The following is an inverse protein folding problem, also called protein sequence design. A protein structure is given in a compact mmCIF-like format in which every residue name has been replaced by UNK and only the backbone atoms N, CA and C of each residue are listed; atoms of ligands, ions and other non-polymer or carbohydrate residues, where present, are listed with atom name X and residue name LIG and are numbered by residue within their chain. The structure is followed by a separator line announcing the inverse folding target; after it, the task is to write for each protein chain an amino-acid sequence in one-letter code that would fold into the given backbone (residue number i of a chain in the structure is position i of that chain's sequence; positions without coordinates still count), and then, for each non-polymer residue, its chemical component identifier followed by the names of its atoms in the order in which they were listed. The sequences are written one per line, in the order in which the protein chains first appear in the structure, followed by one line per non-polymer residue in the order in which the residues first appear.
data_IF_185584212686
#
_entry.id   IF_185584212686
#
_cell.length_a   1.000
_cell.length_b   1.000
_cell.length_c   1.000
_cell.angle_alpha   90.00
_cell.angle_beta   90.00
_cell.angle_gamma   90.00
#
_symmetry.space_group_name_H-M   'P 1'
#
loop_
_entity.id
_entity.type
_entity.pdbx_description
1 polymer ?
#
# COMPACT_ATOMS: atom_id res chain seq x y z
N UNK A 1 -13.39 -23.79 -17.48
CA UNK A 1 -12.71 -22.70 -17.86
C UNK A 1 -13.66 -21.37 -17.85
N UNK A 2 -14.75 -21.78 -17.59
CA UNK A 2 -15.62 -20.31 -17.45
C UNK A 2 -15.29 -19.63 -16.22
N UNK A 3 -15.31 -20.50 -14.64
CA UNK A 3 -15.15 -20.39 -13.85
C UNK A 3 -13.99 -19.43 -13.22
N UNK A 4 -12.83 -20.06 -14.36
CA UNK A 4 -10.77 -19.55 -14.07
C UNK A 4 -11.20 -18.34 -14.63
N UNK A 5 -12.16 -18.13 -15.85
CA UNK A 5 -12.36 -16.31 -16.58
C UNK A 5 -12.77 -15.35 -15.99
N UNK A 6 -13.76 -15.55 -14.74
CA UNK A 6 -14.23 -15.17 -13.75
C UNK A 6 -13.77 -14.66 -12.38
N UNK A 7 -12.82 -15.40 -12.81
CA UNK A 7 -11.80 -14.97 -11.15
C UNK A 7 -10.74 -14.08 -11.98
N UNK A 8 -10.44 -14.18 -13.08
CA UNK A 8 -9.45 -13.68 -14.20
C UNK A 8 -10.03 -12.42 -13.88
N UNK A 9 -11.15 -11.86 -14.47
CA UNK A 9 -11.53 -10.38 -14.78
C UNK A 9 -11.76 -10.27 -13.48
N UNK A 10 -12.42 -10.79 -12.17
CA UNK A 10 -12.39 -9.81 -10.80
C UNK A 10 -10.69 -9.27 -10.37
N UNK A 11 -9.62 -10.74 -10.44
CA UNK A 11 -8.47 -9.88 -9.94
C UNK A 11 -7.60 -8.75 -11.36
N UNK A 12 -8.05 -8.74 -12.01
CA UNK A 12 -8.06 -7.64 -13.30
C UNK A 12 -8.32 -6.51 -12.71
N UNK A 13 -9.91 -6.45 -12.40
CA UNK A 13 -10.84 -5.63 -11.56
C UNK A 13 -10.23 -4.68 -10.81
N UNK A 14 -9.79 -5.60 -9.59
CA UNK A 14 -8.84 -5.10 -8.38
C UNK A 14 -7.41 -4.52 -9.09
N UNK A 15 -6.88 -5.19 -9.69
CA UNK A 15 -5.61 -4.40 -10.25
C UNK A 15 -5.80 -3.36 -10.59
N UNK A 16 -6.81 -2.79 -11.58
CA UNK A 16 -7.18 -1.13 -11.82
C UNK A 16 -7.45 -0.22 -10.90
N UNK A 17 -7.79 -0.93 -10.02
CA UNK A 17 -8.45 0.01 -8.50
C UNK A 17 -7.13 0.50 -7.75
N UNK A 18 -6.00 -0.47 -7.61
CA UNK A 18 -4.58 -0.76 -7.07
C UNK A 18 -3.41 0.12 -6.93
N UNK A 19 -3.57 1.35 -5.78
CA UNK A 19 -2.68 2.62 -5.96
C UNK A 19 -1.46 2.11 -5.94
N UNK A 20 -0.74 3.40 -6.81
CA UNK A 20 0.77 2.95 -7.10
C UNK A 20 1.34 3.00 -5.34
N UNK A 21 2.13 2.63 -5.23
CA UNK A 21 3.13 2.82 -4.53
C UNK A 21 4.25 4.15 -4.85
N UNK A 22 4.42 5.03 -4.25
CA UNK A 22 5.40 5.68 -4.41
C UNK A 22 6.90 5.96 -3.99
N UNK A 23 6.92 4.56 -2.64
CA UNK A 23 8.45 4.23 -2.10
C UNK A 23 9.00 3.37 -2.94
N UNK A 24 8.53 2.24 -3.71
CA UNK A 24 8.91 1.37 -4.38
C UNK A 24 8.33 1.54 -6.36
N UNK A 25 8.95 2.98 -6.61
CA UNK A 25 8.20 2.86 -8.02
C UNK A 25 8.64 1.50 -8.82
N UNK A 26 9.62 0.78 -8.62
CA UNK A 26 9.84 -0.79 -9.60
C UNK A 26 9.32 -1.86 -9.01
N UNK A 27 8.57 -1.58 -7.48
CA UNK A 27 7.79 -2.96 -7.03
C UNK A 27 6.16 -2.46 -7.03
N UNK A 28 5.37 -2.43 -8.37
CA UNK A 28 4.15 -2.00 -8.19
C UNK A 28 3.00 -3.67 -7.97
N UNK A 29 1.94 -3.36 -6.54
CA UNK A 29 1.16 -4.41 -6.57
C UNK A 29 0.02 -4.49 -7.98
N UNK A 30 -0.27 -3.48 -7.81
CA UNK A 30 -0.81 -3.29 -9.85
C UNK A 30 -0.67 -4.54 -10.80
N UNK A 31 0.65 -3.95 -11.10
CA UNK A 31 1.29 -5.08 -12.20
C UNK A 31 1.77 -6.14 -12.22
N UNK A 32 1.70 -7.02 -10.92
CA UNK A 32 1.78 -7.99 -9.93
C UNK A 32 0.36 -8.86 -10.50
N UNK A 33 -0.75 -8.03 -9.88
CA UNK A 33 -1.97 -8.81 -10.01
C UNK A 33 -2.50 -8.34 -11.27
N UNK A 34 -1.93 -7.47 -12.39
CA UNK A 34 -2.28 -7.84 -13.76
C UNK A 34 -1.37 -8.84 -14.49
N UNK A 35 -0.62 -9.05 -14.20
CA UNK A 35 0.12 -10.66 -14.26
C UNK A 35 -0.47 -11.95 -14.22
N UNK A 36 -1.34 -11.73 -12.46
CA UNK A 36 -1.65 -12.88 -12.08
C UNK A 36 -2.84 -13.31 -12.35
N UNK A 37 -3.72 -12.19 -13.20
CA UNK A 37 -4.74 -12.23 -13.58
C UNK A 37 -4.63 -13.01 -15.07
N UNK A 38 -3.42 -12.99 -15.68
CA UNK A 38 -3.24 -13.61 -17.05
C UNK A 38 -2.53 -15.35 -16.72
N UNK A 39 -2.38 -15.58 -15.52
CA UNK A 39 -1.45 -16.47 -15.26
C UNK A 39 -2.43 -17.89 -15.55
N UNK A 40 -2.34 -19.16 -15.69
CA UNK A 40 -3.19 -20.11 -16.56
C UNK A 40 -3.24 -21.21 -15.08
N UNK A 41 -2.78 -21.18 -13.98
CA UNK A 41 -2.88 -21.07 -12.71
C UNK A 41 -3.36 -20.38 -11.69
N UNK A 42 -4.60 -19.46 -11.98
CA UNK A 42 -4.74 -18.80 -10.72
C UNK A 42 -5.61 -19.56 -10.10
N UNK A 43 -4.68 -19.26 -8.56
CA UNK A 43 -5.70 -19.55 -7.37
C UNK A 43 -6.50 -18.89 -6.31
N UNK A 44 -8.21 -19.76 -6.23
CA UNK A 44 -8.98 -18.54 -6.09
C UNK A 44 -8.74 -17.74 -4.77
N UNK A 45 -8.05 -18.37 -3.89
CA UNK A 45 -7.42 -17.88 -2.94
C UNK A 45 -6.71 -16.79 -3.28
N UNK A 46 -5.67 -16.48 -4.39
CA UNK A 46 -5.41 -15.26 -4.21
C UNK A 46 -6.18 -14.41 -4.85
N UNK A 47 -7.37 -14.43 -5.18
CA UNK A 47 -8.58 -13.45 -5.43
C UNK A 47 -8.90 -13.14 -4.44
N UNK A 48 -9.89 -14.24 -3.49
CA UNK A 48 -9.91 -13.86 -2.33
C UNK A 48 -8.95 -12.79 -1.02
N UNK A 49 -7.64 -13.27 -1.39
CA UNK A 49 -7.06 -12.58 -0.56
C UNK A 49 -6.81 -10.80 -1.08
N UNK A 50 -6.77 -10.71 -2.59
CA UNK A 50 -7.03 -9.19 -3.14
C UNK A 50 -8.28 -8.49 -2.87
N UNK A 51 -9.22 -9.36 -3.20
CA UNK A 51 -10.71 -9.02 -2.61
C UNK A 51 -10.25 -8.29 -1.01
N UNK A 52 -9.75 -9.20 -0.25
CA UNK A 52 -9.75 -8.42 1.69
C UNK A 52 -9.04 -7.40 1.36
N UNK A 53 -8.01 -7.44 0.52
CA UNK A 53 -7.22 -5.94 0.53
C UNK A 53 -8.11 -4.97 0.22
N UNK A 54 -8.40 -4.98 -1.19
CA UNK A 54 -9.35 -4.26 -1.30
C UNK A 54 -10.32 -3.66 -0.63
N UNK A 55 -11.08 -4.33 -0.29
CA UNK A 55 -11.49 -3.99 1.10
C UNK A 55 -11.68 -3.70 2.52
N UNK A 56 -9.87 -3.46 2.61
CA UNK A 56 -9.18 -3.24 4.05
C UNK A 56 -9.72 -3.88 5.55
N UNK A 57 -10.14 -5.07 5.04
CA UNK A 57 -11.08 -5.97 5.90
C UNK A 57 -9.80 -6.12 7.48
N UNK A 58 -8.55 -6.16 6.95
CA UNK A 58 -6.93 -6.41 8.30
C UNK A 58 -7.63 -5.03 8.66
N UNK A 59 -7.43 -3.75 8.18
CA UNK A 59 -7.58 -2.56 8.74
C UNK A 59 -8.81 -2.09 10.00
N UNK A 60 -9.94 -2.99 9.24
CA UNK A 60 -10.85 -2.40 10.11
C UNK A 60 -11.28 -3.83 11.26
N UNK A 61 -10.58 -5.01 11.14
CA UNK A 61 -10.48 -6.28 11.88
C UNK A 61 -9.33 -5.21 12.98
N UNK A 62 -8.45 -4.67 12.66
CA UNK A 62 -7.51 -4.14 13.81
C UNK A 62 -7.24 -3.08 13.59
N UNK A 63 -8.54 -2.10 14.34
CA UNK A 63 -8.39 -0.48 14.00
C UNK A 63 -7.35 0.08 14.72
N UNK A 64 -6.56 1.18 14.62
CA UNK A 64 -5.74 1.67 14.65
C UNK A 64 -6.25 2.59 15.72
N UNK A 65 -5.71 2.68 16.89
CA UNK A 65 -6.32 3.23 18.68
C UNK A 65 -5.50 4.99 18.44
N UNK A 66 -5.98 5.59 18.71
CA UNK A 66 -5.11 6.87 19.03
C UNK A 66 -4.04 6.80 19.80
N UNK A 67 -3.70 6.01 20.62
CA UNK A 67 -2.57 5.72 21.43
C UNK A 67 -1.59 5.17 20.59
N UNK A 68 -2.09 4.47 19.58
CA UNK A 68 -1.13 3.55 18.51
C UNK A 68 -0.41 4.28 17.07
N UNK A 69 -1.74 5.62 16.84
CA UNK A 69 -1.20 6.73 15.81
C UNK A 69 -0.70 8.00 16.64
N UNK A 70 -0.27 8.11 17.91
CA UNK A 70 0.65 9.27 18.86
C UNK A 70 0.93 8.77 19.49
N UNK A 71 2.10 7.71 19.48
CA UNK A 71 2.94 7.62 21.01
C UNK A 71 3.63 8.12 21.60
N UNK A 72 3.28 8.03 23.23
CA UNK A 72 3.70 9.16 24.17
C UNK A 72 5.07 9.68 23.59
N UNK A 73 5.47 9.08 23.56
CA UNK A 73 7.45 8.79 23.32
C UNK A 73 7.56 10.45 21.79
N UNK A 74 6.77 10.25 20.73
CA UNK A 74 6.77 10.90 19.63
C UNK A 74 5.23 10.91 18.81
N UNK A 75 4.50 12.31 19.80
CA UNK A 75 3.02 11.93 19.16
C UNK A 75 2.99 12.53 17.86
N UNK A 76 3.95 13.28 17.04
CA UNK A 76 3.76 13.43 15.73
C UNK A 76 4.30 12.62 14.67
N UNK A 77 4.89 11.29 15.44
CA UNK A 77 5.91 9.88 14.27
C UNK A 77 5.10 10.10 13.07
N UNK A 78 3.98 10.12 12.83
CA UNK A 78 3.37 9.48 11.60
C UNK A 78 2.86 10.60 10.86
N UNK A 79 2.99 11.58 11.03
CA UNK A 79 2.54 13.34 10.98
C UNK A 79 3.92 13.49 9.95
N UNK A 80 4.92 13.45 11.00
CA UNK A 80 6.15 13.48 9.99
C UNK A 80 6.51 12.73 8.98
N UNK A 81 6.26 11.33 9.16
CA UNK A 81 6.79 10.49 8.28
C UNK A 81 5.87 10.64 6.90
N UNK A 82 4.69 11.25 6.63
CA UNK A 82 3.68 11.27 5.88
C UNK A 82 4.41 12.90 5.27
N UNK A 83 4.10 13.77 5.96
CA UNK A 83 5.26 15.07 5.17
C UNK A 83 6.87 14.35 4.50
N UNK A 84 7.12 13.80 5.33
CA UNK A 84 8.54 13.51 4.50
C UNK A 84 8.84 12.37 3.14
N UNK A 85 7.27 11.82 3.19
CA UNK A 85 7.12 11.15 1.88
C UNK A 85 6.51 12.02 0.99
N UNK A 86 5.62 12.76 1.00
CA UNK A 86 5.14 13.91 0.09
C UNK A 86 6.37 14.98 -0.47
N UNK A 87 7.09 15.69 0.71
CA UNK A 87 8.13 15.85 0.10
C UNK A 87 9.41 15.35 -0.83
N UNK A 88 9.55 13.87 -0.18
CA UNK A 88 10.34 13.30 -1.10
C UNK A 88 9.94 13.22 -2.64
N UNK A 89 8.71 12.81 -2.77
CA UNK A 89 8.04 12.91 -4.00
C UNK A 89 8.04 14.35 -4.90
N UNK A 90 8.19 15.19 -4.17
CA UNK A 90 8.15 16.64 -4.66
C UNK A 90 9.77 16.90 -5.22
N UNK A 91 10.76 16.02 -4.59
CA UNK A 91 12.20 16.10 -5.24
C UNK A 91 12.92 17.09 -3.36
N UNK A 92 12.03 16.96 -2.85
CA UNK A 92 12.75 18.15 -1.60
C UNK A 92 13.01 17.56 -0.62
N UNK A 93 14.55 17.15 -0.58
CA UNK A 93 15.39 16.72 0.50
C UNK A 93 15.47 17.29 1.69
N UNK A 94 15.54 17.04 2.39
CA UNK A 94 15.77 17.36 3.88
C UNK A 94 16.82 18.49 4.19
N UNK A 95 16.81 19.49 4.52
CA UNK A 95 17.92 20.54 4.96
C UNK A 95 19.36 19.77 5.77
N UNK A 96 20.43 19.94 5.28
CA UNK A 96 21.70 19.14 6.15
C UNK A 96 21.21 19.62 7.56
N UNK A 97 21.11 20.92 7.60
CA UNK A 97 20.92 21.51 9.17
C UNK A 97 20.15 21.08 9.81
N UNK A 98 19.04 20.24 9.28
CA UNK A 98 17.64 19.29 10.10
C UNK A 98 18.03 18.10 10.42
N UNK A 99 18.93 17.44 9.38
CA UNK A 99 20.14 16.02 9.58
C UNK A 99 20.47 16.26 10.87
N UNK A 100 21.88 16.67 10.82
CA UNK A 100 22.86 17.11 11.73
C UNK A 100 22.44 17.52 13.20
N UNK A 101 21.45 18.02 13.29
CA UNK A 101 20.73 18.39 14.75
C UNK A 101 19.54 17.60 15.27
N UNK A 102 19.38 16.32 14.38
CA UNK A 102 18.29 15.20 14.59
C UNK A 102 17.14 15.57 15.06
N UNK A 103 16.44 16.75 14.26
CA UNK A 103 15.09 17.89 14.02
C UNK A 103 14.29 17.36 13.05
N UNK A 104 13.34 16.29 13.54
CA UNK A 104 12.47 15.40 12.39
C UNK A 104 11.54 16.67 12.25
#
# INVERSE_FOLDING_TARGET
MAATRKLAEEMARIASVCPLDPLRPHIQLQTFLQSLATHPRLPPAAVRAAQALERNEMQKKYALTRITLNPASAPLHYEKLVEGIEKSMQGIGRPFWKVFFNIW
#
